data_IF_828778745190
#
_entry.id   IF_828778745190
#
_cell.length_a   1.000
_cell.length_b   1.000
_cell.length_c   1.000
_cell.angle_alpha   90.00
_cell.angle_beta   90.00
_cell.angle_gamma   90.00
#
_symmetry.space_group_name_H-M   'P 1'
#
loop_
_entity.id
_entity.type
_entity.pdbx_description
1 polymer ?
#
# COMPACT_ATOMS: atom_id res chain seq x y z
N UNK A 1 -2.12 -32.08 -14.50
CA UNK A 1 -1.14 -30.39 -14.27
C UNK A 1 0.27 -31.15 -15.10
N UNK A 2 0.37 -29.99 -15.75
CA UNK A 2 1.87 -30.37 -16.57
C UNK A 2 2.88 -29.96 -15.73
N UNK A 3 4.10 -30.35 -16.09
CA UNK A 3 5.68 -30.57 -15.35
C UNK A 3 5.73 -28.78 -15.13
N UNK A 4 4.79 -28.53 -13.74
CA UNK A 4 4.87 -27.20 -12.55
C UNK A 4 6.49 -27.17 -12.37
N UNK A 5 7.44 -26.27 -12.35
CA UNK A 5 8.64 -25.87 -11.49
C UNK A 5 8.48 -25.70 -10.44
N UNK A 6 7.92 -26.49 -9.38
CA UNK A 6 7.49 -25.91 -8.25
C UNK A 6 8.11 -24.97 -7.76
N UNK A 7 9.77 -24.89 -7.65
CA UNK A 7 10.57 -24.21 -7.42
C UNK A 7 10.47 -23.05 -7.07
N UNK A 8 10.35 -22.56 -8.77
CA UNK A 8 10.39 -21.05 -9.39
C UNK A 8 8.87 -21.23 -9.40
N UNK A 9 7.77 -21.47 -9.57
CA UNK A 9 6.49 -20.88 -8.75
C UNK A 9 6.36 -20.55 -7.32
N UNK A 10 7.30 -21.30 -6.21
CA UNK A 10 7.11 -20.61 -4.97
C UNK A 10 7.92 -19.49 -4.96
N UNK A 11 8.83 -19.37 -5.76
CA UNK A 11 10.18 -18.07 -5.39
C UNK A 11 9.26 -17.11 -6.53
N UNK A 12 8.45 -16.89 -7.44
CA UNK A 12 7.73 -16.07 -7.94
C UNK A 12 6.66 -15.50 -7.16
N UNK A 13 5.93 -16.63 -6.36
CA UNK A 13 4.64 -16.53 -5.08
C UNK A 13 5.67 -15.58 -4.28
N UNK A 14 6.66 -15.65 -3.77
CA UNK A 14 7.20 -14.77 -2.57
C UNK A 14 7.45 -13.30 -3.37
N UNK A 15 8.52 -13.27 -4.33
CA UNK A 15 8.75 -12.61 -4.97
C UNK A 15 7.51 -11.31 -5.00
N UNK A 16 6.12 -11.79 -5.49
CA UNK A 16 5.01 -11.32 -5.61
C UNK A 16 4.19 -10.87 -4.75
N UNK A 17 4.73 -11.53 -3.42
CA UNK A 17 4.22 -11.73 -2.21
C UNK A 17 2.59 -11.76 -1.85
N UNK A 18 2.73 -13.20 -2.25
CA UNK A 18 1.32 -14.05 -2.87
C UNK A 18 1.69 -15.32 -2.23
N UNK A 19 2.95 -15.67 -1.81
CA UNK A 19 2.60 -17.03 -1.28
C UNK A 19 1.82 -17.61 -0.17
N UNK A 20 1.23 -16.55 0.68
CA UNK A 20 0.25 -17.12 1.24
C UNK A 20 -1.27 -17.17 0.88
N UNK A 21 -1.37 -16.76 -0.16
CA UNK A 21 -2.99 -16.59 -1.25
C UNK A 21 -2.70 -17.88 -2.02
N UNK A 22 -1.51 -18.12 -2.55
CA UNK A 22 -1.22 -19.72 -3.07
C UNK A 22 -1.52 -20.80 -2.20
N UNK A 23 -1.39 -20.67 -0.78
CA UNK A 23 -1.03 -21.62 0.14
C UNK A 23 -2.13 -21.94 0.40
N UNK A 24 -3.11 -20.37 0.82
CA UNK A 24 -4.34 -20.93 0.60
C UNK A 24 -5.15 -21.18 -0.13
N UNK A 25 -5.01 -21.07 -1.27
CA UNK A 25 -5.94 -21.79 -2.69
C UNK A 25 -5.26 -23.04 -2.79
N UNK A 26 -4.28 -23.41 -2.42
CA UNK A 26 -3.91 -25.07 -2.64
C UNK A 26 -4.12 -25.82 -1.54
N UNK A 27 -4.92 -25.70 0.43
CA UNK A 27 -5.15 -25.73 0.92
C UNK A 27 -6.66 -26.21 0.41
N UNK A 28 -6.96 -25.38 -0.27
CA UNK A 28 -8.82 -25.73 -0.47
C UNK A 28 -8.78 -26.60 -1.50
N UNK A 29 -7.65 -27.00 -2.50
CA UNK A 29 -7.56 -28.11 -3.79
C UNK A 29 -6.90 -29.12 -3.18
N UNK A 30 -6.68 -29.74 -1.61
CA UNK A 30 -6.60 -30.85 -1.26
C UNK A 30 -4.86 -30.86 -1.62
N UNK A 31 -4.21 -29.89 -1.75
CA UNK A 31 -2.50 -30.44 -1.99
C UNK A 31 -2.24 -31.23 -2.84
N UNK A 32 -3.21 -31.85 -3.98
CA UNK A 32 -2.40 -32.46 -4.67
C UNK A 32 -1.80 -32.26 -5.85
N UNK A 33 -0.61 -33.10 -5.54
CA UNK A 33 0.88 -33.10 -7.22
C UNK A 33 1.84 -32.07 -6.31
N UNK A 34 1.54 -31.53 -5.45
CA UNK A 34 2.54 -30.60 -5.04
C UNK A 34 3.89 -31.84 -4.70
N UNK A 35 5.01 -31.36 -4.92
CA UNK A 35 6.52 -32.85 -4.11
C UNK A 35 6.67 -32.19 -2.90
N UNK A 36 7.29 -33.17 -2.35
CA UNK A 36 7.11 -32.90 -0.85
C UNK A 36 8.05 -32.01 -0.28
N UNK A 37 9.26 -31.50 -0.68
CA UNK A 37 9.79 -30.56 -0.59
C UNK A 37 9.76 -29.18 -0.57
N UNK A 38 8.94 -28.63 -2.19
CA UNK A 38 8.48 -28.00 -2.15
C UNK A 38 6.86 -27.58 -1.04
N UNK A 39 6.03 -28.54 -0.70
CA UNK A 39 5.31 -28.40 0.51
C UNK A 39 6.09 -28.18 1.60
N UNK A 40 7.00 -28.59 1.94
CA UNK A 40 7.80 -28.64 3.44
C UNK A 40 8.16 -26.45 3.40
N UNK A 41 8.98 -26.51 1.95
CA UNK A 41 9.27 -24.86 2.09
C UNK A 41 8.37 -24.31 2.04
N UNK A 42 6.68 -24.14 1.26
CA UNK A 42 5.79 -23.64 1.78
C UNK A 42 5.14 -23.64 3.14
N UNK A 43 5.34 -24.89 3.75
CA UNK A 43 4.84 -24.74 5.02
C UNK A 43 5.54 -23.89 5.74
N UNK A 44 6.90 -23.81 5.74
CA UNK A 44 8.03 -23.10 6.90
C UNK A 44 7.49 -21.94 6.66
N UNK A 45 7.20 -21.26 5.30
CA UNK A 45 7.19 -20.12 5.10
C UNK A 45 6.24 -19.02 5.46
N UNK A 46 4.81 -20.37 5.38
CA UNK A 46 3.47 -20.06 6.17
C UNK A 46 3.46 -19.99 7.48
N UNK A 47 4.20 -20.74 8.47
CA UNK A 47 4.36 -21.03 9.81
C UNK A 47 5.30 -20.00 10.38
N UNK A 48 6.17 -18.88 9.24
CA UNK A 48 7.17 -17.77 9.75
C UNK A 48 5.92 -16.72 9.81
N UNK A 49 5.39 -16.76 8.41
CA UNK A 49 4.28 -15.65 8.55
C UNK A 49 3.19 -15.16 8.84
N UNK A 50 2.84 -16.18 9.95
CA UNK A 50 1.64 -16.58 10.70
C UNK A 50 2.11 -16.30 11.91
N UNK A 51 3.44 -16.38 12.55
CA UNK A 51 3.94 -16.05 13.87
C UNK A 51 3.96 -14.68 13.60
N UNK A 52 5.03 -13.76 12.60
CA UNK A 52 5.27 -12.82 12.43
C UNK A 52 3.75 -11.84 12.67
N UNK A 53 2.15 -12.21 12.19
CA UNK A 53 1.64 -11.78 11.90
C UNK A 53 0.97 -11.74 13.22
N UNK A 54 1.01 -12.47 13.81
CA UNK A 54 0.51 -13.06 15.28
C UNK A 54 1.27 -11.51 16.55
N UNK A 55 2.52 -11.67 15.97
CA UNK A 55 3.71 -10.75 16.69
C UNK A 55 2.80 -9.23 16.61
N UNK A 56 2.69 -8.70 15.24
CA UNK A 56 2.57 -8.07 14.85
C UNK A 56 0.61 -6.99 15.36
N UNK A 57 0.13 -7.69 15.20
CA UNK A 57 -1.19 -7.78 15.74
C UNK A 57 -1.34 -7.71 17.10
N UNK A 58 -0.27 -8.44 18.00
CA UNK A 58 -0.28 -7.97 19.20
C UNK A 58 0.25 -6.53 19.44
N UNK A 59 1.16 -6.26 19.08
CA UNK A 59 2.12 -4.94 18.83
C UNK A 59 0.44 -3.66 18.28
N UNK A 60 0.17 -4.20 17.80
CA UNK A 60 -0.81 -3.33 16.94
C UNK A 60 -1.82 -3.24 18.31
N UNK A 61 -2.41 -4.20 19.32
CA UNK A 61 -3.18 -4.07 20.69
C UNK A 61 -2.45 -3.00 21.20
N UNK A 62 -1.49 -3.31 21.94
CA UNK A 62 -0.36 -2.36 22.58
C UNK A 62 -0.47 -0.91 22.21
N UNK A 63 -0.03 -0.81 21.00
CA UNK A 63 -0.13 0.81 20.79
C UNK A 63 -1.19 1.75 20.52
N UNK A 64 -2.84 0.29 20.22
CA UNK A 64 -3.86 0.99 20.15
C UNK A 64 -4.33 1.37 21.80
N UNK A 65 -4.25 0.37 22.70
CA UNK A 65 -4.40 0.87 23.76
C UNK A 65 -3.67 2.16 24.50
N UNK A 66 -2.30 2.55 24.41
CA UNK A 66 -1.45 3.63 24.88
C UNK A 66 -1.96 4.82 24.14
N UNK A 67 -2.41 4.44 22.71
CA UNK A 67 -3.49 5.77 22.26
C UNK A 67 -4.35 6.09 22.34
N UNK A 68 -5.28 4.66 22.86
CA UNK A 68 -6.43 5.19 23.42
C UNK A 68 -6.65 5.77 24.83
N UNK A 69 -5.63 5.22 25.60
CA UNK A 69 -5.53 5.92 27.35
C UNK A 69 -5.01 7.66 26.86
N UNK A 70 -4.29 8.14 25.93
CA UNK A 70 -3.90 9.16 25.56
C UNK A 70 -5.12 10.02 25.13
N UNK A 71 -6.29 9.33 24.55
CA UNK A 71 -7.31 10.01 23.37
C UNK A 71 -6.88 10.92 22.35
N UNK A 72 -6.07 8.96 21.56
CA UNK A 72 -5.36 9.57 20.42
C UNK A 72 -6.56 8.65 19.61
N UNK A 73 -7.28 9.40 18.74
CA UNK A 73 -8.06 8.98 17.98
C UNK A 73 -7.14 8.19 16.70
N UNK A 74 -7.19 6.71 16.18
CA UNK A 74 -6.24 6.01 15.22
C UNK A 74 -7.36 5.10 14.40
N UNK A 75 -6.63 5.04 12.59
CA UNK A 75 -7.19 4.81 11.91
C UNK A 75 -6.52 3.28 11.46
N UNK A 76 -6.46 2.00 11.74
CA UNK A 76 -5.45 1.07 10.74
C UNK A 76 -6.12 1.24 10.05
N UNK A 77 -5.10 1.67 8.93
CA UNK A 77 -4.89 1.33 7.26
C UNK A 77 -4.57 -0.49 6.82
N UNK A 78 -4.40 -0.55 5.55
CA UNK A 78 -3.78 -1.69 5.38
C UNK A 78 -3.34 -2.88 6.13
N UNK A 79 -2.48 -3.17 5.78
CA UNK A 79 -1.64 -4.16 6.68
C UNK A 79 -2.78 -5.54 6.79
N UNK A 80 -3.50 -5.91 7.69
CA UNK A 80 -4.20 -6.98 8.33
C UNK A 80 -5.58 -6.54 7.77
N UNK A 81 -5.77 -5.10 7.79
CA UNK A 81 -7.14 -4.92 8.07
C UNK A 81 -7.55 -5.46 6.27
N UNK A 82 -7.02 -4.94 5.01
CA UNK A 82 -6.70 -5.69 3.96
C UNK A 82 -6.78 -7.30 3.44
N UNK A 83 -5.84 -7.86 4.48
CA UNK A 83 -5.75 -9.17 4.93
C UNK A 83 -6.93 -9.93 4.96
N UNK A 84 -7.58 -9.45 6.01
CA UNK A 84 -9.10 -9.79 6.55
C UNK A 84 -10.21 -9.30 5.76
N UNK A 85 -10.23 -8.64 4.89
CA UNK A 85 -11.53 -8.06 3.80
C UNK A 85 -11.08 -8.79 2.93
N UNK A 86 -9.56 -9.23 2.32
CA UNK A 86 -9.63 -9.49 0.91
C UNK A 86 -10.11 -11.06 0.92
N UNK A 87 -9.26 -11.93 2.02
CA UNK A 87 -9.40 -13.31 2.72
C UNK A 87 -10.29 -13.66 3.77
N UNK A 88 -10.52 -12.98 4.23
CA UNK A 88 -11.10 -13.30 5.70
C UNK A 88 -9.58 -13.65 7.30
N UNK A 89 -8.61 -13.66 6.53
CA UNK A 89 -8.03 -14.01 7.60
C UNK A 89 -6.35 -12.93 7.90
N UNK A 90 -5.99 -12.48 8.58
CA UNK A 90 -5.26 -11.50 8.80
C UNK A 90 -3.97 -11.57 8.49
N UNK A 91 -3.49 -12.86 8.35
CA UNK A 91 -2.54 -13.62 8.20
C UNK A 91 -2.06 -14.08 6.90
N UNK A 92 -2.80 -14.06 5.94
CA UNK A 92 -2.58 -14.71 4.55
C UNK A 92 -1.78 -13.83 3.57
N UNK A 93 -2.29 -12.64 3.67
CA UNK A 93 -1.51 -11.76 3.06
C UNK A 93 -0.31 -10.72 3.71
N UNK A 94 1.21 -10.54 3.09
CA UNK A 94 2.28 -10.70 3.77
C UNK A 94 2.35 -8.95 3.72
N UNK A 95 2.57 -8.54 4.65
CA UNK A 95 2.80 -7.11 5.24
C UNK A 95 4.35 -6.84 6.65
N UNK A 96 4.72 -5.88 6.50
CA UNK A 96 5.62 -6.00 7.34
C UNK A 96 5.49 -4.73 7.95
N UNK A 97 5.07 -3.80 7.67
CA UNK A 97 4.62 -2.34 8.93
C UNK A 97 3.16 -2.33 9.49
N UNK A 98 2.90 -1.51 10.82
CA UNK A 98 1.88 -1.39 10.77
C UNK A 98 1.05 0.09 10.27
N UNK A 99 0.57 0.69 9.78
CA UNK A 99 -0.19 1.78 8.96
C UNK A 99 -0.79 2.51 9.80
N UNK A 100 -0.88 3.62 10.43
CA UNK A 100 -1.48 4.26 11.46
C UNK A 100 -1.88 5.70 11.57
N UNK A 101 -3.37 5.71 10.89
CA UNK A 101 -3.33 7.48 10.27
C UNK A 101 -4.20 8.00 11.84
N UNK A 102 -3.42 9.30 12.10
CA UNK A 102 -3.41 9.99 12.82
C UNK A 102 -3.85 11.46 12.32
N UNK A 103 -4.30 12.25 13.17
CA UNK A 103 -4.80 13.72 12.82
C UNK A 103 -3.25 14.16 13.15
N UNK A 104 -3.20 15.18 12.87
CA UNK A 104 -2.14 15.99 12.58
C UNK A 104 -1.72 16.65 13.90
N UNK A 105 -2.69 17.08 14.38
CA UNK A 105 -2.85 18.03 15.99
C UNK A 105 -2.11 16.54 16.73
N UNK A 106 -2.62 15.28 16.68
CA UNK A 106 -1.81 13.91 17.81
C UNK A 106 -0.32 13.25 17.17
N UNK A 107 -0.17 13.76 16.02
CA UNK A 107 1.71 13.39 15.57
C UNK A 107 2.68 13.55 16.73
N UNK A 108 2.39 14.56 17.51
CA UNK A 108 3.66 14.64 18.52
C UNK A 108 3.47 13.99 20.10
N UNK A 109 2.29 13.84 20.34
CA UNK A 109 1.75 12.80 21.50
C UNK A 109 2.07 11.24 21.17
N UNK A 110 1.54 10.73 19.93
CA UNK A 110 1.57 9.30 19.02
C UNK A 110 3.22 8.90 18.81
N UNK A 111 4.00 10.07 18.69
CA UNK A 111 5.87 9.72 18.09
C UNK A 111 5.69 9.80 20.01
N UNK A 112 5.64 10.11 20.98
CA UNK A 112 6.30 10.05 21.98
C UNK A 112 5.95 8.67 22.80
N UNK A 113 4.43 8.36 22.68
CA UNK A 113 3.86 7.52 23.15
C UNK A 113 4.48 5.64 22.27
N UNK A 114 5.07 6.18 21.05
CA UNK A 114 5.54 5.28 20.37
C UNK A 114 7.24 4.86 20.74
N UNK A 115 7.71 5.57 21.21
CA UNK A 115 9.41 5.69 21.63
C UNK A 115 9.00 5.63 22.95
N UNK A 116 7.68 5.54 23.77
CA UNK A 116 7.68 5.46 25.37
C UNK A 116 7.52 3.65 25.24
N UNK A 117 6.64 3.34 24.32
CA UNK A 117 6.94 1.63 23.77
C UNK A 117 7.74 1.04 23.42
N UNK A 118 9.03 1.70 23.08
CA UNK A 118 10.26 0.84 23.12
C UNK A 118 10.84 1.14 21.74
N UNK A 119 10.07 2.11 20.46
CA UNK A 119 10.47 2.07 19.13
C UNK A 119 10.83 3.39 19.04
N UNK A 120 11.79 3.59 18.15
CA UNK A 120 12.82 4.33 17.41
C UNK A 120 12.35 5.11 16.08
N UNK A 121 12.13 6.43 16.16
CA UNK A 121 11.86 7.05 14.73
C UNK A 121 13.21 7.02 14.03
N UNK A 122 12.57 7.18 12.72
CA UNK A 122 14.09 6.86 11.96
C UNK A 122 14.02 8.94 11.67
N UNK A 123 13.19 9.70 11.67
CA UNK A 123 13.01 11.09 11.94
C UNK A 123 13.87 11.51 13.13
N UNK A 124 14.46 12.75 13.30
CA UNK A 124 13.72 13.62 14.99
C UNK A 124 12.44 14.27 15.08
N UNK A 125 11.83 14.26 16.01
CA UNK A 125 11.08 15.39 16.48
C UNK A 125 11.08 16.58 16.05
N UNK A 126 12.35 17.46 15.94
CA UNK A 126 12.18 18.12 15.67
C UNK A 126 12.66 18.56 14.46
N UNK A 127 12.22 17.65 13.46
CA UNK A 127 12.12 17.63 11.95
C UNK A 127 10.71 17.45 11.74
N UNK A 128 9.96 17.07 12.56
CA UNK A 128 8.44 16.50 12.12
C UNK A 128 7.95 17.89 12.98
N UNK A 129 8.65 18.04 14.13
CA UNK A 129 7.68 19.89 14.43
C UNK A 129 8.19 21.13 13.26
N UNK A 130 9.30 20.78 12.73
CA UNK A 130 9.26 21.80 11.55
C UNK A 130 8.92 21.86 10.53
N UNK A 131 8.22 20.34 10.20
CA UNK A 131 7.09 20.45 9.53
C UNK A 131 7.97 19.72 7.78
N UNK A 132 9.36 19.48 8.02
CA UNK A 132 10.23 19.20 7.14
C UNK A 132 9.89 17.39 5.97
N UNK A 133 9.36 16.88 7.01
CA UNK A 133 9.03 15.55 5.99
C UNK A 133 7.57 15.55 6.55
N UNK A 134 6.42 15.49 5.25
CA UNK A 134 5.20 15.79 5.38
C UNK A 134 4.56 14.47 5.57
N UNK A 135 3.96 14.12 7.07
CA UNK A 135 2.91 13.29 7.09
C UNK A 135 2.88 11.70 7.02
N UNK A 136 4.41 11.50 6.57
CA UNK A 136 4.51 9.77 7.00
C UNK A 136 6.01 9.35 7.82
N UNK A 137 5.83 9.00 9.01
CA UNK A 137 6.69 8.77 9.76
C UNK A 137 6.84 7.29 10.17
N UNK A 138 8.39 6.75 9.71
CA UNK A 138 8.90 5.18 10.25
C UNK A 138 9.09 5.51 11.56
N UNK A 139 8.88 3.92 12.05
CA UNK A 139 9.11 3.70 13.37
C UNK A 139 9.78 2.44 13.18
N UNK A 140 11.00 2.09 13.75
CA UNK A 140 11.20 0.91 14.24
C UNK A 140 11.95 0.30 15.66
N UNK A 141 11.71 -0.50 16.34
CA UNK A 141 11.77 -1.32 17.55
C UNK A 141 13.29 -2.26 17.15
N UNK A 142 14.27 -1.55 18.06
CA UNK A 142 15.41 -2.20 18.17
C UNK A 142 15.83 -3.94 18.31
N UNK A 143 16.50 -4.58 17.27
CA UNK A 143 16.52 -5.70 17.57
C UNK A 143 15.30 -6.74 17.10
N UNK A 144 14.28 -5.76 16.62
CA UNK A 144 13.10 -6.89 15.97
C UNK A 144 12.65 -5.92 14.73
N UNK A 145 11.63 -6.95 13.73
CA UNK A 145 11.15 -6.89 12.36
C UNK A 145 9.56 -5.86 12.47
N UNK A 146 9.62 -5.39 13.39
CA UNK A 146 8.60 -4.46 13.82
C UNK A 146 8.37 -2.97 13.04
N UNK A 147 7.84 -3.04 12.37
CA UNK A 147 7.89 -1.60 11.71
C UNK A 147 6.34 -0.88 12.15
N UNK A 148 6.41 0.71 11.92
CA UNK A 148 4.82 1.39 12.21
C UNK A 148 5.13 2.17 11.70
N UNK A 149 4.29 2.77 10.82
CA UNK A 149 4.56 4.07 10.09
C UNK A 149 3.09 4.84 10.69
N UNK A 150 3.41 5.71 10.87
CA UNK A 150 2.34 6.81 11.90
C UNK A 150 2.18 8.22 10.40
N UNK A 151 0.94 7.84 10.27
CA UNK A 151 0.31 8.54 8.96
C UNK A 151 -0.59 9.39 9.24
N UNK A 152 -0.49 10.78 8.55
CA UNK A 152 -1.32 12.02 8.67
C UNK A 152 -1.60 12.33 7.51
N UNK A 153 -2.48 13.43 7.08
CA UNK A 153 -3.36 13.89 6.09
C UNK A 153 -2.27 13.91 5.04
N UNK A 154 -1.21 14.70 5.21
CA UNK A 154 -0.33 15.04 4.78
C UNK A 154 0.76 13.84 3.62
N UNK A 155 0.27 12.52 4.01
CA UNK A 155 1.13 11.54 3.88
C UNK A 155 0.12 11.08 2.13
N UNK A 156 -1.26 11.95 1.99
CA UNK A 156 -1.88 11.21 0.80
C UNK A 156 -1.68 12.38 -0.26
N UNK A 157 -0.14 12.51 -0.65
CA UNK A 157 0.71 13.58 -1.26
C UNK A 157 0.59 12.37 -2.54
N UNK A 158 0.55 11.30 -2.68
CA UNK A 158 0.36 10.39 -3.71
C UNK A 158 -0.96 10.33 -4.56
N UNK A 159 -2.16 11.00 -3.61
CA UNK A 159 -3.72 11.12 -4.25
C UNK A 159 -3.02 12.54 -5.10
N UNK A 160 -3.95 12.47 -6.32
CA UNK A 160 -4.11 13.78 -7.36
C UNK A 160 -4.49 14.93 -6.91
N UNK A 161 -5.60 14.53 -5.84
CA UNK A 161 -6.17 15.79 -5.30
C UNK A 161 -6.37 15.46 -3.84
N UNK A 162 -5.70 16.69 -2.66
CA UNK A 162 -6.16 16.24 -1.40
C UNK A 162 -6.89 15.01 -1.00
N UNK A 163 -7.25 14.92 0.12
CA UNK A 163 -8.00 14.55 1.09
C UNK A 163 -8.00 14.95 1.92
N UNK A 164 -9.46 15.21 2.60
CA UNK A 164 -9.75 15.57 3.87
C UNK A 164 -9.82 13.71 4.95
N UNK A 165 -8.87 14.19 5.89
CA UNK A 165 -8.79 13.42 6.80
C UNK A 165 -10.14 13.28 7.89
N UNK A 166 -10.65 14.36 7.99
CA UNK A 166 -11.89 14.13 8.88
C UNK A 166 -13.59 13.51 8.16
N UNK A 167 -13.46 13.28 6.65
CA UNK A 167 -13.86 12.66 5.86
C UNK A 167 -13.79 11.29 5.87
N UNK A 168 -12.80 10.23 6.39
CA UNK A 168 -11.98 9.09 6.69
C UNK A 168 -12.49 9.06 7.66
N UNK A 169 -12.46 9.68 8.90
CA UNK A 169 -13.08 9.84 10.32
C UNK A 169 -14.72 9.40 10.08
N UNK A 170 -14.79 9.96 9.75
CA UNK A 170 -16.57 10.23 9.98
C UNK A 170 -17.50 9.30 8.93
N UNK A 171 -16.69 8.43 8.25
CA UNK A 171 -16.56 7.08 7.55
C UNK A 171 -16.36 5.86 8.31
N UNK A 172 -15.42 6.01 9.25
CA UNK A 172 -14.61 4.43 10.15
C UNK A 172 -15.75 3.77 10.19
N UNK A 173 -15.38 2.62 10.08
CA UNK A 173 -15.86 1.05 10.36
C UNK A 173 -14.66 0.59 12.21
N UNK A 174 -15.63 -0.10 12.56
CA UNK A 174 -14.82 -1.25 13.50
C UNK A 174 -14.73 -2.51 13.06
N UNK A 175 -13.81 -3.00 12.97
CA UNK A 175 -13.73 -4.47 11.87
C UNK A 175 -12.80 -5.37 13.00
N UNK A 176 -13.35 -6.73 12.80
CA UNK A 176 -13.25 -7.48 13.87
C UNK A 176 -11.78 -8.07 13.20
N UNK A 177 -10.55 -8.06 14.08
CA UNK A 177 -9.30 -9.01 14.32
C UNK A 177 -8.83 -9.36 15.31
N UNK A 178 -8.51 -10.53 15.19
CA UNK A 178 -8.24 -11.74 16.64
C UNK A 178 -9.10 -11.49 17.99
N UNK A 179 -10.44 -11.60 17.70
CA UNK A 179 -11.07 -11.36 18.64
C UNK A 179 -11.48 -9.90 18.97
N UNK A 180 -10.73 -8.47 18.16
CA UNK A 180 -10.92 -7.61 19.06
C UNK A 180 -11.33 -6.63 17.81
N UNK A 181 -12.35 -5.79 18.23
CA UNK A 181 -12.65 -4.59 17.30
C UNK A 181 -11.57 -3.56 17.26
N UNK A 182 -11.00 -3.37 16.02
CA UNK A 182 -10.14 -1.90 15.83
C UNK A 182 -10.79 -0.83 15.18
N UNK A 183 -10.42 0.30 15.02
CA UNK A 183 -10.65 1.31 13.99
C UNK A 183 -10.11 1.13 12.85
N UNK A 184 -10.75 1.05 11.77
CA UNK A 184 -9.97 1.49 10.21
C UNK A 184 -11.13 1.99 9.22
N UNK A 185 -10.65 2.23 8.11
CA UNK A 185 -11.21 2.62 7.33
C UNK A 185 -12.55 1.62 6.71
N UNK A 186 -13.52 2.55 6.19
CA UNK A 186 -14.72 1.60 5.66
C UNK A 186 -14.68 1.11 4.52
N UNK A 187 -14.88 0.30 4.09
CA UNK A 187 -14.50 -1.00 2.48
C UNK A 187 -14.54 0.01 1.60
N UNK A 188 -15.21 0.60 1.28
CA UNK A 188 -15.01 1.52 -0.09
C UNK A 188 -13.70 2.68 -0.09
N UNK A 189 -13.71 2.93 1.32
CA UNK A 189 -12.19 4.04 0.93
C UNK A 189 -10.96 3.04 1.28
N UNK A 190 -10.84 1.81 2.02
CA UNK A 190 -9.74 0.82 1.94
C UNK A 190 -9.59 0.85 0.73
N UNK A 191 -10.08 0.09 -0.12
CA UNK A 191 -10.46 -0.37 -2.20
C UNK A 191 -10.04 0.82 -2.67
N UNK A 192 -10.38 2.23 -2.52
CA UNK A 192 -9.66 3.60 -3.17
C UNK A 192 -8.64 3.59 -3.15
N UNK A 193 -8.17 3.12 -1.54
CA UNK A 193 -6.68 3.42 -1.19
C UNK A 193 -5.98 2.24 -1.39
N UNK A 194 -6.26 1.26 -1.63
CA UNK A 194 -5.71 -0.25 -2.24
C UNK A 194 -4.90 0.07 -3.64
N UNK A 195 -6.24 0.33 -4.35
CA UNK A 195 -6.05 1.16 -5.61
C UNK A 195 -4.80 2.02 -5.92
N UNK A 196 -4.84 3.05 -4.70
CA UNK A 196 -3.66 4.41 -5.28
C UNK A 196 -2.82 3.52 -4.72
N UNK A 197 -2.36 2.72 -3.83
CA UNK A 197 -1.50 2.22 -3.31
C UNK A 197 -0.36 1.32 -4.41
N UNK A 198 -0.97 0.83 -5.26
CA UNK A 198 -0.98 -0.08 -6.64
C UNK A 198 -0.14 0.59 -7.17
N UNK A 199 -0.66 2.20 -7.32
CA UNK A 199 -0.33 3.03 -8.71
C UNK A 199 0.54 3.68 -8.18
N UNK A 200 0.94 3.67 -6.58
CA UNK A 200 2.27 4.29 -5.99
C UNK A 200 3.67 3.33 -6.98
N UNK A 201 3.45 2.05 -6.68
CA UNK A 201 4.40 1.15 -6.81
C UNK A 201 4.51 0.71 -8.16
N UNK A 202 3.51 1.05 -9.06
CA UNK A 202 3.71 1.23 -10.49
C UNK A 202 2.90 -0.38 -10.59
N UNK A 203 2.28 -0.79 -9.50
CA UNK A 203 1.87 -2.62 -9.51
C UNK A 203 2.59 -3.69 -10.03
N UNK A 204 4.04 -3.57 -9.51
CA UNK A 204 4.75 -4.16 -9.64
C UNK A 204 4.43 -5.70 -9.06
N UNK A 205 3.79 -6.18 -8.60
CA UNK A 205 3.37 -7.50 -7.53
C UNK A 205 2.10 -7.69 -7.47
N UNK A 206 1.93 -8.85 -7.67
CA UNK A 206 0.84 -9.75 -7.61
C UNK A 206 -0.16 -9.08 -6.47
N UNK A 207 0.18 -9.24 -5.73
CA UNK A 207 -0.50 -8.98 -3.88
C UNK A 207 -1.11 -7.63 -4.52
N UNK A 208 -0.94 -6.57 -5.57
CA UNK A 208 -1.96 -5.37 -5.02
C UNK A 208 -2.91 -5.76 -6.08
N UNK A 209 -3.24 -6.10 -7.15
CA UNK A 209 -4.42 -6.65 -7.80
C UNK A 209 -4.97 -7.72 -7.39
N UNK A 210 -4.39 -8.82 -6.45
CA UNK A 210 -5.12 -9.54 -5.68
C UNK A 210 -5.78 -9.56 -4.56
N UNK A 211 -5.42 -8.03 -3.92
CA UNK A 211 -6.13 -7.62 -3.11
C UNK A 211 -7.38 -7.26 -3.59
N UNK A 212 -7.17 -6.13 -4.27
CA UNK A 212 -8.57 -5.60 -4.86
C UNK A 212 -9.17 -6.40 -5.43
N UNK A 213 -8.78 -7.56 -6.19
CA UNK A 213 -9.88 -8.94 -6.66
C UNK A 213 -10.26 -9.69 -5.74
N UNK A 214 -9.46 -9.74 -4.91
CA UNK A 214 -10.24 -11.03 -3.50
C UNK A 214 -11.21 -9.54 -2.72
N UNK A 215 -11.22 -8.82 -2.54
CA UNK A 215 -11.98 -7.68 -1.86
C UNK A 215 -13.08 -7.35 -2.91
N UNK A 216 -13.27 -7.67 -3.71
CA UNK A 216 -14.19 -7.34 -4.97
C UNK A 216 -15.34 -8.73 -5.18
N UNK A 217 -14.45 -9.51 -4.63
CA UNK A 217 -15.02 -11.16 -4.94
C UNK A 217 -15.59 -11.47 -3.84
N UNK A 218 -15.18 -10.86 -2.86
CA UNK A 218 -15.89 -11.19 -0.96
C UNK A 218 -16.71 -10.65 -0.24
N UNK A 219 -16.73 -9.13 -1.53
CA UNK A 219 -17.97 -8.01 -0.62
C UNK A 219 -19.01 -7.81 -1.58
N UNK A 220 -20.14 -8.47 -2.00
CA UNK A 220 -20.85 -8.27 -3.17
C UNK A 220 -21.61 -6.91 -2.61
N UNK A 221 -21.50 -6.34 -0.92
CA UNK A 221 -22.58 -5.48 -0.82
C UNK A 221 -21.69 -4.34 -0.81
N UNK A 222 -20.73 -4.08 -1.52
CA UNK A 222 -19.86 -2.85 -2.10
C UNK A 222 -20.82 -2.00 -2.45
N UNK A 223 -20.79 -0.43 -1.86
CA UNK A 223 -21.26 0.26 -2.47
C UNK A 223 -20.84 1.57 -3.39
N UNK A 224 -20.45 0.75 -4.85
CA UNK A 224 -20.35 1.40 -5.83
C UNK A 224 -19.97 2.57 -6.40
N UNK A 225 -21.50 3.50 -6.01
CA UNK A 225 -21.64 4.80 -5.92
C UNK A 225 -20.68 5.98 -5.04
N UNK A 226 -20.32 4.95 -3.83
CA UNK A 226 -19.59 5.92 -2.71
C UNK A 226 -17.95 5.54 -3.08
N UNK A 227 -17.27 4.48 -4.17
CA UNK A 227 -16.58 3.81 -4.18
C UNK A 227 -16.35 4.99 -5.43
N UNK A 228 -17.21 5.15 -6.41
CA UNK A 228 -16.67 6.24 -7.62
C UNK A 228 -16.90 7.62 -6.51
N UNK A 229 -17.51 7.78 -5.72
CA UNK A 229 -17.44 9.64 -5.45
C UNK A 229 -16.33 9.48 -4.80
N UNK A 230 -15.47 8.46 -3.85
CA UNK A 230 -14.19 8.88 -3.31
C UNK A 230 -13.20 8.78 -3.72
N UNK A 231 -13.10 7.52 -5.25
CA UNK A 231 -12.03 8.18 -6.05
C UNK A 231 -12.21 9.01 -6.73
N UNK A 232 -13.11 10.04 -7.28
CA UNK A 232 -13.46 11.03 -8.04
C UNK A 232 -13.21 12.87 -6.92
N UNK A 233 -13.23 12.81 -5.49
CA UNK A 233 -12.96 13.38 -4.70
C UNK A 233 -11.39 13.75 -4.96
N UNK A 234 -10.65 12.54 -4.72
CA UNK A 234 -9.17 12.27 -4.63
C UNK A 234 -8.55 12.46 -6.19
N UNK A 235 -9.15 12.07 -7.08
CA UNK A 235 -9.09 12.12 -8.71
C UNK A 235 -8.51 11.01 -8.91
N UNK A 236 -8.67 9.99 -8.43
CA UNK A 236 -7.81 8.62 -8.32
C UNK A 236 -8.99 7.77 -9.33
N UNK A 237 -9.83 8.13 -10.18
CA UNK A 237 -10.65 7.44 -10.97
C UNK A 237 -10.19 6.39 -11.70
N UNK A 238 -8.99 7.15 -12.74
CA UNK A 238 -7.98 6.02 -13.45
C UNK A 238 -7.18 4.85 -12.79
N UNK A 239 -6.84 5.12 -11.53
CA UNK A 239 -6.52 4.25 -10.26
C UNK A 239 -6.95 3.26 -10.06
N UNK A 240 -8.44 3.48 -10.18
CA UNK A 240 -9.38 2.48 -9.66
C UNK A 240 -9.53 1.86 -10.75
N UNK A 241 -9.86 2.36 -12.12
CA UNK A 241 -10.25 1.64 -13.22
C UNK A 241 -8.71 0.24 -13.16
N UNK A 242 -7.71 0.95 -13.71
CA UNK A 242 -6.69 0.42 -13.62
C UNK A 242 -6.69 -1.10 -13.11
N UNK A 243 -7.01 -0.60 -11.30
CA UNK A 243 -6.63 -1.43 -10.16
C UNK A 243 -8.26 -3.11 -10.42
N UNK A 244 -9.29 -2.45 -11.15
CA UNK A 244 -10.15 -3.26 -11.15
C UNK A 244 -9.83 -4.14 -12.50
N UNK A 245 -9.31 -3.91 -13.55
CA UNK A 245 -8.91 -4.15 -15.28
C UNK A 245 -7.88 -5.02 -14.76
N UNK A 246 -6.96 -4.68 -13.88
CA UNK A 246 -5.91 -5.78 -13.67
C UNK A 246 -6.59 -7.21 -12.67
N UNK A 247 -7.40 -6.68 -11.65
CA UNK A 247 -8.09 -7.97 -11.08
C UNK A 247 -9.22 -8.97 -11.78
N UNK A 248 -9.67 -8.54 -13.01
CA UNK A 248 -10.13 -9.09 -14.17
C UNK A 248 -9.22 -9.67 -15.41
N UNK A 249 -7.78 -8.96 -16.06
CA UNK A 249 -7.24 -9.41 -17.07
C UNK A 249 -6.09 -10.50 -16.37
N UNK A 250 -5.79 -10.45 -14.89
CA UNK A 250 -4.51 -11.48 -14.36
C UNK A 250 -5.32 -12.15 -13.46
N UNK A 251 -6.59 -12.03 -12.59
CA UNK A 251 -7.19 -13.27 -11.54
C UNK A 251 -8.56 -13.42 -12.24
N UNK A 252 -9.34 -13.08 -13.24
CA UNK A 252 -10.66 -13.71 -14.13
C UNK A 252 -11.47 -12.70 -12.82
N UNK A 253 -11.59 -12.54 -12.16
CA UNK A 253 -12.57 -11.30 -11.39
C UNK A 253 -12.97 -10.47 -12.12
N UNK A 254 -14.49 -10.23 -12.64
CA UNK A 254 -15.20 -9.73 -13.30
C UNK A 254 -14.98 -7.98 -12.85
N UNK A 255 -14.89 -7.35 -13.89
CA UNK A 255 -14.85 -5.48 -13.50
C UNK A 255 -16.71 -5.74 -13.01
N UNK A 256 -17.00 -5.18 -11.74
CA UNK A 256 -18.27 -4.86 -11.35
C UNK A 256 -19.16 -3.84 -12.49
N UNK A 257 -20.55 -4.23 -13.03
CA UNK A 257 -21.68 -3.35 -13.64
C UNK A 257 -21.41 -2.17 -13.50
N UNK A 258 -21.55 -1.96 -12.46
CA UNK A 258 -21.65 -0.48 -12.13
C UNK A 258 -20.42 0.17 -12.33
N UNK A 259 -19.53 -0.47 -12.39
CA UNK A 259 -18.13 0.01 -13.29
C UNK A 259 -17.68 -0.44 -14.48
N UNK A 260 -17.90 -1.39 -14.92
CA UNK A 260 -17.64 -1.13 -16.32
C UNK A 260 -17.98 -0.71 -17.53
N UNK A 261 -19.10 -0.18 -17.09
CA UNK A 261 -19.12 1.17 -18.53
C UNK A 261 -17.95 2.29 -18.63
N UNK A 262 -17.37 3.13 -17.12
CA UNK A 262 -16.73 3.47 -17.02
C UNK A 262 -15.07 3.51 -17.07
N UNK A 263 -15.15 1.79 -16.67
CA UNK A 263 -14.04 1.49 -16.96
C UNK A 263 -13.54 0.83 -18.47
N UNK A 264 -14.58 0.25 -19.13
CA UNK A 264 -14.20 0.08 -20.89
C UNK A 264 -14.22 1.12 -21.65
N UNK A 265 -14.59 2.45 -21.34
CA UNK A 265 -14.75 3.49 -21.93
C UNK A 265 -13.25 4.67 -21.57
N UNK A 266 -12.43 4.25 -20.49
CA UNK A 266 -11.20 4.61 -20.21
C UNK A 266 -9.88 3.88 -20.94
N UNK A 267 -9.51 4.78 -22.32
CA UNK A 267 -8.37 4.39 -23.24
C UNK A 267 -7.07 4.05 -22.70
N UNK A 268 -7.10 4.99 -21.70
CA UNK A 268 -6.05 5.36 -20.74
C UNK A 268 -5.70 4.04 -19.74
N UNK A 269 -6.23 3.93 -19.28
CA UNK A 269 -6.65 3.03 -18.21
C UNK A 269 -6.11 1.87 -18.59
N UNK A 270 -6.98 1.20 -20.04
CA UNK A 270 -6.23 -0.23 -20.54
C UNK A 270 -5.15 0.30 -21.60
N UNK A 271 -4.33 1.30 -21.89
CA UNK A 271 -3.00 1.50 -22.31
C UNK A 271 -2.21 1.10 -20.62
N UNK A 272 -3.00 1.23 -19.54
CA UNK A 272 -1.79 1.50 -18.52
C UNK A 272 -1.76 0.00 -18.13
N UNK A 273 -2.99 -1.09 -18.17
CA UNK A 273 -2.74 -1.96 -17.58
C UNK A 273 -2.07 -2.69 -18.56
N UNK A 274 -2.29 -2.74 -19.92
CA UNK A 274 -1.09 -3.44 -20.69
C UNK A 274 0.40 -3.41 -20.44
N UNK A 275 0.61 -2.24 -19.92
CA UNK A 275 1.87 -1.94 -19.72
C UNK A 275 2.21 -2.64 -18.25
N UNK A 276 1.64 -2.24 -17.06
CA UNK A 276 1.58 -2.69 -16.07
C UNK A 276 2.02 -4.45 -16.21
N UNK A 277 1.01 -5.53 -16.93
CA UNK A 277 1.16 -6.83 -17.99
C UNK A 277 2.64 -6.86 -18.52
N UNK A 278 2.95 -5.99 -19.05
CA UNK A 278 4.35 -5.85 -19.64
C UNK A 278 5.26 -5.63 -18.69
N UNK A 279 5.25 -5.01 -17.45
CA UNK A 279 6.41 -4.84 -16.43
C UNK A 279 6.04 -6.46 -14.94
N UNK A 280 5.54 -7.00 -15.37
CA UNK A 280 4.96 -7.92 -14.35
C UNK A 280 5.85 -8.58 -14.47
N UNK A 281 6.96 -8.78 -12.88
CA UNK A 281 8.09 -9.56 -13.02
C UNK A 281 7.73 -10.74 -13.28
N UNK A 282 8.94 -11.24 -14.28
CA UNK A 282 8.99 -12.70 -14.77
C UNK A 282 10.67 -12.84 -14.07
N UNK A 283 10.97 -14.18 -14.33
CA UNK A 283 11.98 -14.90 -13.83
C UNK A 283 13.18 -13.48 -14.82
N UNK A 284 13.75 -12.98 -14.07
CA UNK A 284 14.99 -11.75 -14.77
C UNK A 284 14.51 -10.53 -15.26
N UNK A 285 13.40 -9.93 -14.02
CA UNK A 285 13.03 -8.50 -13.95
C UNK A 285 13.09 -7.47 -14.10
N UNK A 286 13.61 -6.35 -15.05
CA UNK A 286 14.04 -5.51 -14.93
C UNK A 286 12.66 -4.18 -14.60
N UNK A 287 13.44 -3.28 -13.89
CA UNK A 287 12.75 -2.24 -13.17
C UNK A 287 12.20 -1.19 -14.46
N UNK A 288 11.32 -0.63 -15.00
CA UNK A 288 10.79 0.16 -15.75
C UNK A 288 11.68 1.66 -15.89
N UNK A 289 12.50 2.14 -17.26
CA UNK A 289 13.47 3.16 -17.20
C UNK A 289 12.13 4.34 -16.26
N UNK A 290 13.07 5.40 -15.76
CA UNK A 290 12.93 6.55 -14.81
C UNK A 290 11.49 7.40 -15.65
N UNK A 291 11.56 7.66 -17.26
CA UNK A 291 10.91 8.21 -18.09
C UNK A 291 10.23 7.36 -18.25
N UNK A 292 9.51 6.18 -18.32
CA UNK A 292 8.48 5.41 -18.59
C UNK A 292 7.71 5.26 -17.58
N UNK A 293 8.37 5.91 -15.88
CA UNK A 293 7.73 5.60 -14.75
C UNK A 293 7.12 7.04 -14.58
N UNK A 294 7.87 8.35 -15.00
CA UNK A 294 7.25 9.76 -15.16
C UNK A 294 6.43 9.81 -15.86
N UNK A 295 6.40 8.79 -17.41
CA UNK A 295 4.78 9.36 -18.25
C UNK A 295 4.03 8.34 -17.47
N UNK A 296 4.12 6.98 -17.43
CA UNK A 296 3.08 6.26 -16.19
C UNK A 296 2.65 6.93 -14.80
N UNK A 297 3.06 7.81 -14.42
CA UNK A 297 2.66 8.41 -13.09
C UNK A 297 2.01 9.86 -13.48
N UNK A 298 2.54 10.41 -15.10
CA UNK A 298 1.74 11.55 -15.73
C UNK A 298 0.32 11.13 -15.83
N UNK A 299 -0.15 10.15 -16.42
CA UNK A 299 -1.33 8.67 -17.04
C UNK A 299 -2.02 9.02 -15.82
N UNK A 300 -1.47 8.53 -14.98
CA UNK A 300 -1.94 7.63 -13.86
C UNK A 300 -2.97 9.03 -12.70
N UNK A 301 -2.15 10.10 -13.41
CA UNK A 301 -2.93 11.28 -12.30
C UNK A 301 -3.90 12.35 -13.78
N UNK A 302 -4.43 11.69 -14.26
CA UNK A 302 -5.37 12.02 -15.21
C UNK A 302 -5.09 12.36 -16.33
N UNK A 303 -3.46 12.32 -17.03
CA UNK A 303 -3.13 12.81 -18.09
C UNK A 303 -2.97 14.51 -18.38
N UNK A 304 -2.61 15.24 -19.28
CA UNK A 304 -2.86 17.01 -19.28
C UNK A 304 -1.95 17.76 -18.40
N UNK A 305 -2.62 18.33 -17.91
CA UNK A 305 -2.55 19.36 -17.01
C UNK A 305 -2.83 18.97 -15.51
N UNK A 306 -3.60 17.67 -15.42
CA UNK A 306 -3.96 17.46 -13.80
C UNK A 306 -2.85 16.41 -13.45
N UNK A 307 -2.10 15.53 -14.69
CA UNK A 307 -0.83 14.57 -14.37
C UNK A 307 -0.10 15.18 -14.26
N UNK A 308 0.21 16.42 -15.10
CA UNK A 308 1.60 17.42 -15.13
C UNK A 308 1.42 17.94 -13.75
N UNK A 309 0.11 18.26 -12.89
CA UNK A 309 0.54 19.06 -11.66
C UNK A 309 0.66 17.80 -10.73
N UNK A 310 0.23 16.66 -10.61
CA UNK A 310 0.53 15.60 -9.92
C UNK A 310 1.68 14.96 -9.59
N UNK A 311 2.29 15.02 -10.97
CA UNK A 311 3.76 14.67 -10.81
C UNK A 311 5.26 16.03 -10.06
N UNK A 312 4.53 17.19 -10.96
CA UNK A 312 5.15 18.41 -10.02
C UNK A 312 5.18 17.95 -8.73
N UNK A 313 4.38 18.43 -7.97
CA UNK A 313 4.03 18.04 -6.78
C UNK A 313 4.40 16.75 -6.12
N UNK A 314 4.48 15.57 -6.59
CA UNK A 314 5.43 14.49 -6.15
C UNK A 314 6.75 14.37 -6.14
N UNK A 315 7.23 15.18 -7.60
CA UNK A 315 8.92 15.18 -7.42
C UNK A 315 9.01 16.43 -6.47
N UNK A 316 8.38 17.52 -6.35
CA UNK A 316 8.85 18.57 -5.24
C UNK A 316 8.78 17.95 -3.75
N UNK A 317 7.92 17.02 -3.38
CA UNK A 317 7.37 16.63 -1.81
C UNK A 317 8.60 15.71 -1.53
N UNK A 318 9.37 16.52 -0.25
CA UNK A 318 10.26 15.87 0.48
C UNK A 318 9.92 14.45 0.95
N UNK A 319 10.63 13.50 0.98
CA UNK A 319 10.26 12.41 1.91
C UNK A 319 11.35 11.66 3.00
N UNK A 320 11.32 11.03 3.57
CA UNK A 320 12.14 10.55 4.89
C UNK A 320 13.70 10.44 4.47
N UNK A 321 13.28 9.54 3.18
CA UNK A 321 14.84 9.60 2.08
C UNK A 321 15.86 10.75 2.36
N UNK A 322 15.28 11.76 1.17
CA UNK A 322 15.92 12.95 1.33
C UNK A 322 16.40 13.44 2.90
N UNK A 323 15.36 13.55 3.73
CA UNK A 323 16.04 13.83 4.93
C UNK A 323 17.27 13.32 5.52
N UNK A 324 17.40 11.76 5.20
CA UNK A 324 18.47 10.63 5.80
C UNK A 324 19.87 10.87 5.17
N UNK A 325 19.53 11.17 3.50
CA UNK A 325 20.16 11.72 2.22
C UNK A 325 20.97 13.01 3.07
N UNK A 326 20.45 14.12 3.14
CA UNK A 326 20.72 15.49 3.30
C UNK A 326 21.18 15.66 4.46
N UNK A 327 22.08 14.97 5.07
CA UNK A 327 22.46 15.61 7.05
C UNK A 327 23.00 16.87 6.93
N UNK A 328 22.25 17.32 7.71
CA UNK A 328 22.33 19.30 8.12
C UNK A 328 22.78 20.16 7.26
N UNK A 329 22.43 20.22 5.76
CA UNK A 329 22.44 21.54 4.84
C UNK A 329 21.06 22.29 5.07
N UNK A 330 22.03 23.21 5.93
CA UNK A 330 20.70 24.83 6.06
C UNK A 330 20.47 25.29 5.04
N UNK A 331 19.57 24.67 3.80
CA UNK A 331 18.92 25.39 2.82
C UNK A 331 17.68 25.45 3.35
N UNK A 332 17.11 26.50 2.44
CA UNK A 332 15.55 26.40 2.39
C UNK A 332 14.85 25.63 1.58
N UNK A 333 13.67 25.13 2.18
CA UNK A 333 12.64 24.26 1.85
C UNK A 333 12.56 24.64 0.33
N UNK A 334 12.16 25.77 -0.32
CA UNK A 334 12.21 25.91 -1.78
C UNK A 334 13.29 25.39 -2.65
N UNK A 335 14.35 25.36 -2.26
CA UNK A 335 16.15 25.40 -2.40
C UNK A 335 16.06 23.55 -2.75
N UNK A 336 15.66 23.01 -1.75
CA UNK A 336 15.51 21.37 -1.84
C UNK A 336 14.64 20.88 -2.56
N UNK A 337 13.48 21.06 -2.52
CA UNK A 337 12.36 21.21 -3.22
C UNK A 337 12.96 21.17 -4.54
N UNK A 338 13.64 22.48 -5.16
CA UNK A 338 14.34 22.85 -6.54
C UNK A 338 15.39 21.68 -7.00
N UNK A 339 16.21 20.75 -5.93
CA UNK A 339 17.15 20.10 -6.10
C UNK A 339 16.57 18.96 -6.40
N UNK A 340 15.62 18.59 -5.65
CA UNK A 340 15.21 17.07 -5.74
C UNK A 340 14.52 16.19 -7.04
N UNK A 341 13.83 16.83 -8.06
CA UNK A 341 14.38 16.52 -9.21
C UNK A 341 15.85 15.71 -9.86
N UNK A 342 16.49 16.98 -9.69
CA UNK A 342 17.41 16.38 -10.31
C UNK A 342 18.46 15.32 -9.51
N UNK A 343 18.36 15.47 -8.16
CA UNK A 343 18.77 13.76 -7.25
C UNK A 343 18.11 12.87 -8.05
N UNK A 344 16.91 12.68 -7.55
CA UNK A 344 16.17 11.62 -8.38
C UNK A 344 16.45 11.56 -9.90
N UNK A 345 17.05 12.14 -10.74
CA UNK A 345 17.44 11.86 -11.98
C UNK A 345 19.22 11.43 -12.18
N UNK A 346 19.72 11.99 -10.84
CA UNK A 346 20.95 11.20 -10.67
C UNK A 346 20.92 10.06 -9.98
N UNK A 347 20.17 9.87 -9.00
CA UNK A 347 19.86 8.13 -8.34
C UNK A 347 19.06 6.79 -8.94
N UNK A 348 18.48 7.27 -9.67
CA UNK A 348 17.85 6.15 -10.74
C UNK A 348 17.95 6.92 -12.84
N UNK A 349 18.91 7.90 -12.57
CA UNK A 349 18.87 7.66 -14.09
C UNK A 349 20.61 7.18 -14.77
N UNK A 350 21.16 6.38 -13.68
CA UNK A 350 22.32 5.63 -14.08
C UNK A 350 22.10 4.17 -14.51
N UNK A 351 20.86 3.81 -14.55
CA UNK A 351 20.29 2.57 -14.36
C UNK A 351 19.74 1.91 -15.60
N UNK A 352 19.43 2.85 -16.75
CA UNK A 352 19.03 2.76 -17.88
C UNK A 352 20.04 2.39 -19.63
#
# INVERSE_FOLDING_TARGET
MGNLDWNLALELAEEHSVLGVVAARLKETGYGGIPADAWEKLQSSMRTQHLFSLSMTAELFRILDAFGQASIETLLVKGPIVSFLAYGDPAVRSYVDLDLLVRDAAILPACRILTALGFEADVPESAILAGKIPGEYLFKRAGAQQLVELHTEKTFRYYPRPMRIEDLYARKRRMPLEGRDVPALCLEDELVLNCIHGAKHFWERLMWPADIAAIVARHPEIAWERVRQAARDVGAEQMLHVGLMLGESLLGVAVPAEMAASANTDGAARELVRQVEGWLPTAGYVPPALLQRAMFRLKMGGGGLAGTSYLVRLSLSPTEEDWAEGKEERGSRVWEAIKRPFRLMRKYGQDG
#
